data_IF_537893386578
#
_entry.id   IF_537893386578
#
_cell.length_a   1.000
_cell.length_b   1.000
_cell.length_c   1.000
_cell.angle_alpha   90.00
_cell.angle_beta   90.00
_cell.angle_gamma   90.00
#
_symmetry.space_group_name_H-M   'P 1'
#
loop_
_entity.id
_entity.type
_entity.pdbx_description
1 polymer ?
#
# COMPACT_ATOMS: atom_id res chain seq x y z
N UNK A 1 21.75 7.28 97.83
CA UNK A 1 21.78 5.66 98.29
C UNK A 1 22.14 4.44 97.06
N UNK A 2 22.06 3.49 97.07
CA UNK A 2 21.87 2.02 96.14
C UNK A 2 21.42 2.58 94.86
N UNK A 3 22.16 2.13 93.58
CA UNK A 3 21.81 1.03 93.51
C UNK A 3 20.77 0.39 92.33
N UNK A 4 20.84 0.25 91.00
CA UNK A 4 21.18 -0.83 90.19
C UNK A 4 19.96 -1.61 89.56
N UNK A 5 19.76 -2.16 88.60
CA UNK A 5 20.56 -3.05 87.49
C UNK A 5 19.90 -2.82 86.08
N UNK A 6 20.10 -2.48 84.36
CA UNK A 6 19.98 -3.76 83.95
C UNK A 6 19.89 -3.01 82.76
N UNK A 7 20.80 -3.95 81.63
CA UNK A 7 20.33 -3.74 80.20
C UNK A 7 19.81 -4.75 79.46
N UNK A 8 19.46 -4.93 78.51
CA UNK A 8 20.32 -5.38 77.18
C UNK A 8 19.85 -4.76 75.76
N UNK A 9 20.28 -5.03 74.73
CA UNK A 9 19.86 -4.83 73.28
C UNK A 9 18.65 -4.87 72.69
N UNK A 10 18.39 -3.83 71.91
CA UNK A 10 18.79 -4.61 70.31
C UNK A 10 18.33 -3.71 69.07
N UNK A 11 19.22 -3.63 67.74
CA UNK A 11 18.91 -3.45 66.53
C UNK A 11 19.31 -1.74 66.12
N UNK A 12 20.43 -2.03 66.08
CA UNK A 12 20.74 -0.76 64.83
C UNK A 12 19.81 -1.36 63.37
N UNK A 13 19.44 -0.45 62.58
CA UNK A 13 18.78 -0.35 61.23
C UNK A 13 17.68 0.82 60.34
N UNK A 14 18.13 1.48 59.69
CA UNK A 14 17.47 1.87 58.74
C UNK A 14 18.05 3.01 57.73
N UNK A 15 19.18 3.20 57.75
CA UNK A 15 20.27 4.40 57.13
C UNK A 15 19.98 3.65 55.71
N UNK A 16 19.11 3.55 54.36
CA UNK A 16 19.24 2.60 53.32
C UNK A 16 17.98 2.90 53.05
N UNK A 17 17.95 3.65 51.04
CA UNK A 17 18.85 4.00 50.41
C UNK A 17 18.21 4.93 49.57
N UNK A 18 18.84 6.15 49.79
CA UNK A 18 18.16 7.28 48.43
C UNK A 18 18.92 7.06 47.44
N UNK A 19 19.63 6.55 46.74
CA UNK A 19 20.26 5.46 45.82
C UNK A 19 19.27 5.00 44.79
N UNK A 20 18.89 3.85 45.79
CA UNK A 20 17.28 3.39 45.10
C UNK A 20 16.42 3.81 44.55
N UNK A 21 15.75 4.91 45.23
CA UNK A 21 14.75 5.42 44.95
C UNK A 21 14.87 6.30 43.68
N UNK A 22 16.76 6.84 43.81
CA UNK A 22 17.16 7.24 41.86
C UNK A 22 17.21 6.57 41.51
N UNK A 23 17.73 5.32 41.39
CA UNK A 23 17.64 4.38 40.41
C UNK A 23 16.28 3.76 39.40
N UNK A 24 15.61 3.43 40.51
CA UNK A 24 13.44 3.75 40.51
C UNK A 24 13.45 4.48 39.40
N UNK A 25 13.56 5.87 39.44
CA UNK A 25 13.17 7.02 38.85
C UNK A 25 13.75 6.82 37.85
N UNK A 26 15.03 6.82 37.59
CA UNK A 26 15.61 6.69 36.51
C UNK A 26 15.57 5.93 35.25
N UNK A 27 15.25 4.40 36.01
CA UNK A 27 14.28 3.25 34.97
C UNK A 27 13.54 3.08 34.53
N UNK A 28 11.97 4.09 35.36
CA UNK A 28 10.66 4.48 34.75
C UNK A 28 11.05 5.53 33.79
N UNK A 29 12.06 6.78 33.83
CA UNK A 29 12.19 7.39 33.12
C UNK A 29 13.00 6.90 31.91
N UNK A 30 13.21 6.00 31.87
CA UNK A 30 14.22 4.90 30.25
C UNK A 30 13.10 4.42 29.46
N UNK A 31 12.17 3.44 30.52
CA UNK A 31 10.96 3.32 29.98
C UNK A 31 9.78 4.16 29.52
N UNK A 32 9.70 4.92 30.04
CA UNK A 32 9.20 6.38 29.11
C UNK A 32 9.30 6.65 27.91
N UNK A 33 10.73 6.88 27.99
CA UNK A 33 11.73 7.15 26.84
C UNK A 33 11.23 6.23 25.64
N UNK A 34 11.84 4.81 25.77
CA UNK A 34 11.21 3.91 25.20
C UNK A 34 10.14 3.62 24.34
N UNK A 35 8.85 3.79 25.40
CA UNK A 35 7.90 3.63 24.86
C UNK A 35 7.05 4.88 24.01
N UNK A 36 7.69 6.01 24.48
CA UNK A 36 7.70 7.51 23.58
C UNK A 36 8.25 7.20 22.36
N UNK A 37 9.35 6.25 22.06
CA UNK A 37 9.99 6.29 20.84
C UNK A 37 9.62 5.17 20.02
N UNK A 38 8.77 4.15 20.77
CA UNK A 38 8.16 2.82 20.28
C UNK A 38 6.66 3.81 19.51
N UNK A 39 6.19 4.16 20.30
CA UNK A 39 4.87 5.48 19.48
C UNK A 39 5.47 6.11 18.40
N UNK A 40 6.31 6.86 18.19
CA UNK A 40 6.83 8.08 17.60
C UNK A 40 6.92 7.00 16.26
N UNK A 41 7.80 5.83 16.55
CA UNK A 41 8.21 5.11 15.00
C UNK A 41 6.84 4.63 14.86
N UNK A 42 5.59 3.96 15.40
CA UNK A 42 4.92 3.63 15.07
C UNK A 42 3.38 4.95 14.39
N UNK A 43 3.62 5.80 15.15
CA UNK A 43 2.70 6.70 14.44
C UNK A 43 3.19 7.27 13.07
N UNK A 44 4.15 7.48 12.78
CA UNK A 44 5.41 7.90 11.92
C UNK A 44 4.83 6.60 10.41
N UNK A 45 5.20 5.86 11.12
CA UNK A 45 5.17 4.35 10.33
C UNK A 45 3.65 4.23 9.80
N UNK A 46 2.38 4.98 10.50
CA UNK A 46 0.85 4.78 9.81
C UNK A 46 0.74 6.34 9.12
N UNK A 47 1.63 7.32 9.24
CA UNK A 47 1.03 8.77 8.34
C UNK A 47 2.09 7.65 7.08
N UNK A 48 3.37 7.40 7.67
CA UNK A 48 3.89 6.86 5.96
C UNK A 48 3.48 5.86 4.76
N UNK A 49 1.71 5.17 5.63
CA UNK A 49 1.14 4.27 4.29
C UNK A 49 0.97 5.27 3.86
N UNK A 50 0.67 4.72 1.93
CA UNK A 50 0.31 5.25 0.95
C UNK A 50 -1.47 4.95 0.94
N UNK A 51 -2.27 5.84 0.62
CA UNK A 51 -3.63 5.68 1.01
C UNK A 51 -4.13 5.01 -0.59
N UNK A 52 -4.72 4.01 -0.61
CA UNK A 52 -4.77 2.99 -1.79
C UNK A 52 -6.77 2.89 -1.80
N UNK A 53 -6.59 3.13 -3.08
CA UNK A 53 -7.87 2.97 -3.68
C UNK A 53 -8.19 1.69 -4.41
N UNK A 54 -9.29 0.96 -4.39
CA UNK A 54 -9.74 -0.04 -5.12
C UNK A 54 -10.90 0.28 -6.08
N UNK A 55 -10.95 0.19 -7.18
CA UNK A 55 -12.18 0.26 -8.53
C UNK A 55 -11.84 -0.89 -9.18
N UNK A 56 -13.14 -1.53 -8.84
CA UNK A 56 -13.12 -2.80 -9.58
C UNK A 56 -14.52 -2.57 -10.23
N UNK A 57 -14.67 -3.32 -11.36
CA UNK A 57 -15.97 -3.08 -12.08
C UNK A 57 -17.63 -2.97 -11.83
N UNK A 58 -17.58 -2.65 -11.07
CA UNK A 58 -19.33 -2.58 -10.21
C UNK A 58 -19.25 -0.97 -9.10
N UNK A 59 -17.52 -1.12 -8.99
CA UNK A 59 -17.69 0.74 -7.81
C UNK A 59 -17.13 2.17 -9.26
N UNK A 60 -18.56 2.34 -9.63
CA UNK A 60 -18.09 3.58 -10.19
C UNK A 60 -18.87 4.71 -9.25
N UNK A 61 -17.99 5.08 -8.37
CA UNK A 61 -17.62 6.37 -7.50
C UNK A 61 -17.50 7.49 -8.79
N UNK A 62 -18.64 8.22 -8.86
CA UNK A 62 -18.36 9.13 -9.78
C UNK A 62 -16.85 9.88 -10.25
N UNK A 63 -17.12 10.52 -8.74
CA UNK A 63 -15.43 11.40 -9.11
C UNK A 63 -14.53 10.44 -9.76
N UNK A 64 -14.42 9.27 -9.94
CA UNK A 64 -13.26 8.59 -10.62
C UNK A 64 -13.24 8.11 -11.98
N UNK A 65 -14.98 7.95 -12.51
CA UNK A 65 -15.02 7.78 -13.95
C UNK A 65 -15.03 8.37 -14.82
N UNK A 66 -14.31 9.74 -15.09
CA UNK A 66 -13.58 10.85 -16.14
C UNK A 66 -12.56 10.07 -16.08
N UNK A 67 -11.29 9.83 -14.96
CA UNK A 67 -10.02 9.19 -14.76
C UNK A 67 -10.24 8.06 -15.36
N UNK A 68 -10.92 7.34 -15.00
CA UNK A 68 -10.87 5.94 -15.27
C UNK A 68 -11.37 5.60 -16.49
N UNK A 69 -12.03 6.27 -17.04
CA UNK A 69 -12.44 6.00 -18.83
C UNK A 69 -11.47 6.73 -19.85
N UNK A 70 -10.76 8.20 -19.21
CA UNK A 70 -9.53 8.66 -19.98
C UNK A 70 -8.25 7.56 -19.66
N UNK A 71 -8.25 6.72 -19.32
CA UNK A 71 -6.98 5.42 -18.80
C UNK A 71 -7.88 4.29 -19.61
N UNK A 72 -8.94 4.26 -19.59
CA UNK A 72 -9.44 3.11 -20.61
C UNK A 72 -9.24 3.76 -22.36
N UNK A 73 -9.62 4.46 -22.83
CA UNK A 73 -9.38 5.35 -24.09
C UNK A 73 -7.72 5.28 -23.98
N UNK A 74 -6.78 5.47 -23.42
CA UNK A 74 -5.67 4.98 -23.50
C UNK A 74 -5.14 3.81 -23.81
N UNK A 75 -5.77 2.66 -23.26
CA UNK A 75 -5.54 1.38 -23.12
C UNK A 75 -5.56 0.87 -24.32
N UNK A 76 -6.57 0.69 -24.56
CA UNK A 76 -6.96 0.61 -25.75
C UNK A 76 -6.55 1.04 -27.44
N UNK A 77 -6.36 2.15 -27.12
CA UNK A 77 -5.66 2.99 -28.87
C UNK A 77 -4.31 2.68 -28.35
N UNK A 78 -3.13 2.37 -27.56
CA UNK A 78 -1.81 1.86 -26.98
C UNK A 78 -2.18 0.26 -27.57
N UNK A 79 -3.14 -0.79 -27.15
CA UNK A 79 -3.75 -2.45 -27.32
C UNK A 79 -3.94 -2.43 -28.70
N UNK A 80 -4.53 -1.48 -29.27
CA UNK A 80 -4.90 -1.90 -30.35
C UNK A 80 -3.83 -1.87 -31.89
N UNK A 81 -2.67 -0.59 -31.28
CA UNK A 81 -1.37 -0.39 -31.88
C UNK A 81 -0.50 -1.89 -31.66
N UNK A 82 -0.47 -2.16 -30.57
CA UNK A 82 0.68 -3.32 -30.44
C UNK A 82 -0.11 -4.70 -29.85
N UNK A 83 -1.43 -5.00 -30.35
CA UNK A 83 -2.14 -6.65 -30.80
C UNK A 83 -1.01 -7.30 -31.71
N UNK A 84 -0.05 -8.16 -30.45
CA UNK A 84 0.79 -9.06 -31.26
C UNK A 84 0.46 -9.87 -32.23
N UNK A 85 1.68 -9.59 -33.19
CA UNK A 85 1.84 -10.15 -34.32
C UNK A 85 1.30 -11.56 -34.42
N UNK A 86 2.13 -12.29 -33.62
CA UNK A 86 1.91 -13.83 -33.53
C UNK A 86 0.63 -14.18 -33.02
N UNK A 87 -0.26 -13.65 -32.21
CA UNK A 87 -1.85 -13.75 -31.58
C UNK A 87 -2.56 -13.09 -33.11
N UNK A 88 -1.94 -12.48 -33.72
CA UNK A 88 -2.74 -12.40 -35.13
C UNK A 88 -2.78 -13.01 -35.69
N UNK A 89 -1.80 -14.00 -36.51
CA UNK A 89 -1.24 -14.91 -37.12
C UNK A 89 -1.78 -16.47 -36.97
N UNK A 90 -2.07 -16.43 -35.32
CA UNK A 90 -2.79 -17.54 -34.86
C UNK A 90 -4.19 -17.41 -34.61
N UNK A 91 -5.13 -16.37 -34.93
CA UNK A 91 -6.18 -15.91 -34.68
C UNK A 91 -6.36 -16.30 -32.98
N UNK A 92 -5.82 -15.62 -31.81
CA UNK A 92 -5.77 -16.27 -31.11
C UNK A 92 -6.69 -15.01 -30.29
N UNK A 93 -7.93 -15.46 -29.55
CA UNK A 93 -8.41 -14.48 -28.91
C UNK A 93 -8.75 -14.84 -27.33
N UNK A 94 -9.45 -14.11 -26.71
CA UNK A 94 -9.66 -14.27 -25.37
C UNK A 94 -9.84 -13.24 -24.25
N UNK A 95 -10.51 -13.59 -22.98
CA UNK A 95 -10.41 -12.24 -21.87
C UNK A 95 -9.66 -12.69 -20.49
N UNK A 96 -8.96 -12.01 -20.31
CA UNK A 96 -8.49 -11.41 -19.65
C UNK A 96 -8.54 -10.58 -17.92
N UNK A 97 -8.75 -10.59 -16.66
CA UNK A 97 -8.85 -10.06 -15.26
C UNK A 97 -7.12 -9.33 -15.51
N UNK A 98 -7.45 -8.17 -15.37
CA UNK A 98 -6.07 -7.42 -14.55
C UNK A 98 -6.32 -6.24 -13.73
N UNK A 99 -5.65 -6.07 -12.60
CA UNK A 99 -5.48 -4.76 -11.78
C UNK A 99 -4.50 -3.92 -11.91
N UNK A 100 -4.42 -2.36 -12.74
CA UNK A 100 -3.03 -1.79 -12.76
C UNK A 100 -3.24 -0.94 -11.50
N UNK A 101 -1.96 -1.09 -10.71
CA UNK A 101 -1.74 0.19 -9.40
C UNK A 101 -1.19 1.48 -10.34
N UNK A 102 -2.20 2.61 -10.29
CA UNK A 102 -1.24 3.78 -10.38
C UNK A 102 -1.29 4.80 -9.60
N UNK A 103 0.38 5.48 -9.49
CA UNK A 103 0.26 6.33 -8.37
C UNK A 103 -0.14 7.99 -8.57
N UNK A 104 -0.70 8.39 -7.75
CA UNK A 104 -0.73 10.03 -8.24
C UNK A 104 0.02 10.83 -9.20
N UNK A 105 0.97 10.46 -9.68
CA UNK A 105 1.82 11.21 -10.43
C UNK A 105 1.62 10.74 -12.40
N UNK A 106 1.13 9.50 -12.44
CA UNK A 106 0.50 8.72 -13.41
C UNK A 106 1.57 7.65 -13.22
N UNK A 107 1.94 7.26 -12.74
CA UNK A 107 3.55 6.66 -12.92
C UNK A 107 3.17 5.03 -12.16
N UNK A 108 3.25 3.72 -13.17
CA UNK A 108 2.25 2.65 -12.84
C UNK A 108 3.41 1.94 -11.73
N UNK A 109 2.49 1.59 -10.40
CA UNK A 109 3.19 0.56 -9.81
C UNK A 109 3.61 -0.37 -9.85
N UNK A 110 2.24 -1.26 -10.48
CA UNK A 110 2.29 -2.50 -10.21
C UNK A 110 1.06 -2.82 -11.64
N UNK A 111 1.46 -4.33 -11.45
CA UNK A 111 0.45 -5.06 -12.89
C UNK A 111 0.38 -6.34 -12.52
N UNK A 112 -1.20 -6.73 -12.31
CA UNK A 112 -1.50 -8.04 -11.81
C UNK A 112 -2.31 -8.66 -12.51
N UNK A 113 -2.44 -9.94 -13.07
CA UNK A 113 -3.18 -10.88 -13.86
C UNK A 113 -4.33 -11.64 -12.96
N UNK A 114 -5.33 -10.88 -12.69
CA UNK A 114 -6.24 -11.71 -11.75
C UNK A 114 -6.71 -13.05 -12.14
N UNK A 115 -6.89 -12.69 -13.44
CA UNK A 115 -7.41 -13.98 -14.30
C UNK A 115 -6.74 -13.75 -15.65
N UNK A 116 -5.98 -14.59 -16.06
CA UNK A 116 -5.34 -15.83 -17.31
C UNK A 116 -6.46 -15.66 -18.40
N UNK A 117 -6.46 -15.03 -19.35
CA UNK A 117 -6.94 -15.50 -20.80
C UNK A 117 -7.15 -17.05 -21.04
N UNK A 118 -5.92 -17.72 -20.68
CA UNK A 118 -5.93 -18.96 -21.05
C UNK A 118 -4.45 -19.17 -22.33
N UNK A 119 -4.18 -17.90 -22.30
CA UNK A 119 -3.05 -17.67 -23.73
C UNK A 119 -1.93 -16.68 -23.17
N UNK A 120 -1.14 -17.40 -22.54
CA UNK A 120 0.14 -16.39 -22.02
C UNK A 120 0.80 -15.62 -23.00
N UNK A 121 0.30 -15.39 -24.28
CA UNK A 121 1.06 -14.34 -25.36
C UNK A 121 -0.02 -12.80 -25.19
N UNK A 122 -1.02 -13.65 -24.91
CA UNK A 122 -2.43 -12.40 -24.65
C UNK A 122 -2.07 -11.72 -23.00
N UNK A 123 -1.83 -12.92 -22.44
CA UNK A 123 -1.65 -11.89 -20.85
C UNK A 123 -0.05 -11.37 -20.25
N UNK A 124 0.45 -11.44 -21.36
CA UNK A 124 1.78 -10.97 -22.03
C UNK A 124 1.96 -9.85 -22.78
N UNK A 125 0.97 -9.48 -23.20
CA UNK A 125 0.76 -8.46 -24.40
C UNK A 125 0.07 -7.81 -23.36
N UNK A 126 -1.35 -7.65 -22.39
CA UNK A 126 -1.55 -6.88 -21.92
C UNK A 126 -0.64 -6.05 -21.08
N UNK A 127 0.33 -6.65 -20.24
CA UNK A 127 1.35 -6.35 -19.06
C UNK A 127 2.15 -5.51 -20.30
N UNK A 128 2.65 -5.50 -20.93
CA UNK A 128 3.22 -4.90 -22.70
C UNK A 128 2.49 -4.11 -22.86
N UNK A 129 1.07 -3.92 -22.75
CA UNK A 129 0.06 -2.59 -23.14
C UNK A 129 0.54 -1.87 -21.74
N UNK A 130 -0.08 -2.32 -20.93
CA UNK A 130 0.43 -1.04 -19.59
C UNK A 130 1.79 -0.19 -19.65
N UNK A 131 2.79 -1.15 -19.75
CA UNK A 131 3.80 -0.15 -19.45
C UNK A 131 4.38 0.40 -20.83
N UNK A 132 3.53 0.22 -21.76
CA UNK A 132 4.01 1.27 -23.36
C UNK A 132 2.61 2.36 -22.96
N UNK A 133 1.78 2.09 -22.10
CA UNK A 133 0.78 3.24 -22.10
C UNK A 133 1.19 4.25 -21.12
N UNK A 134 1.90 3.52 -20.36
CA UNK A 134 2.57 4.65 -19.19
C UNK A 134 3.78 5.85 -19.44
N UNK A 135 3.91 7.04 -18.60
CA UNK A 135 2.78 7.22 -17.59
C UNK A 135 1.23 7.79 -18.32
N UNK A 136 0.55 7.30 -17.52
CA UNK A 136 -0.89 7.97 -17.51
C UNK A 136 -1.55 9.01 -16.92
N UNK A 137 -1.97 9.94 -17.02
CA UNK A 137 -2.55 11.38 -16.78
C UNK A 137 -2.49 11.55 -14.97
N UNK A 138 -1.98 12.28 -14.15
CA UNK A 138 -2.11 12.53 -12.90
C UNK A 138 -3.38 12.75 -12.51
N UNK A 139 -3.55 12.38 -11.45
CA UNK A 139 -4.34 12.34 -10.68
C UNK A 139 -4.66 13.92 -10.18
N UNK A 140 -6.22 13.84 -10.54
CA UNK A 140 -7.02 15.14 -10.95
C UNK A 140 -6.77 15.44 -8.92
N UNK A 141 -6.95 16.81 -8.73
CA UNK A 141 -6.97 17.28 -7.76
C UNK A 141 -8.13 16.60 -6.08
N UNK A 142 -9.45 16.48 -6.74
CA UNK A 142 -10.65 15.98 -6.23
C UNK A 142 -10.23 14.21 -6.04
N UNK A 143 -9.59 13.78 -6.85
CA UNK A 143 -8.98 12.29 -6.92
C UNK A 143 -7.65 12.01 -5.51
N UNK A 144 -6.60 12.82 -5.99
CA UNK A 144 -5.38 13.32 -5.29
C UNK A 144 -5.43 13.52 -3.87
N UNK A 145 -6.24 14.20 -2.86
CA UNK A 145 -6.57 14.48 -1.74
C UNK A 145 -6.52 13.11 -1.01
N UNK A 146 -6.88 12.16 -1.57
CA UNK A 146 -7.51 10.91 -0.22
C UNK A 146 -6.63 9.57 -1.41
N UNK A 147 -6.00 10.29 -2.47
CA UNK A 147 -5.75 9.18 -3.14
C UNK A 147 -4.42 8.98 -3.33
N UNK A 148 -3.50 8.71 -2.87
CA UNK A 148 -1.99 8.07 -3.54
C UNK A 148 -1.85 7.37 -4.70
N UNK A 149 -2.55 6.08 -4.61
CA UNK A 149 -2.45 5.43 -5.39
C UNK A 149 -3.98 4.58 -5.73
N UNK A 150 -4.26 4.30 -6.72
CA UNK A 150 -5.23 4.19 -7.86
C UNK A 150 -5.58 2.65 -8.34
N UNK A 151 -5.94 1.62 -7.69
CA UNK A 151 -6.02 0.08 -7.79
C UNK A 151 -7.16 -0.18 -9.05
N UNK A 152 -7.09 -0.09 -10.41
CA UNK A 152 -8.21 -0.58 -11.25
C UNK A 152 -8.20 -1.73 -11.98
N UNK A 153 -8.71 -2.72 -11.42
CA UNK A 153 -9.87 -3.81 -12.05
C UNK A 153 -10.49 -3.99 -12.90
N UNK A 154 -10.28 -4.26 -14.02
CA UNK A 154 -10.41 -4.34 -15.47
C UNK A 154 -10.67 -5.72 -16.16
N UNK A 155 -12.01 -6.07 -16.95
CA UNK A 155 -11.99 -6.79 -17.74
C UNK A 155 -11.26 -6.51 -19.10
N UNK A 156 -10.07 -7.29 -19.63
CA UNK A 156 -9.63 -7.18 -21.07
C UNK A 156 -10.01 -8.47 -21.89
N UNK A 157 -10.40 -7.87 -23.27
CA UNK A 157 -10.84 -9.01 -24.33
C UNK A 157 -10.41 -8.77 -25.59
N UNK A 158 -9.89 -9.87 -25.66
CA UNK A 158 -8.62 -9.68 -27.38
C UNK A 158 -9.78 -10.05 -28.44
N UNK A 159 -9.88 -9.15 -28.84
CA UNK A 159 -11.31 -9.54 -29.90
C UNK A 159 -10.59 -9.79 -31.47
N UNK A 160 -11.78 -10.38 -32.41
CA UNK A 160 -11.84 -11.18 -33.67
C UNK A 160 -11.09 -10.06 -34.28
N UNK A 161 -11.55 -8.71 -34.09
CA UNK A 161 -10.91 -7.69 -35.22
C UNK A 161 -9.16 -6.95 -34.57
N UNK A 162 -9.07 -7.77 -34.21
CA UNK A 162 -7.52 -7.32 -33.55
C UNK A 162 -7.65 -6.01 -32.26
N UNK A 163 -8.58 -5.99 -31.99
CA UNK A 163 -8.53 -5.10 -31.07
C UNK A 163 -8.69 -5.44 -29.52
N UNK A 164 -8.33 -4.35 -28.92
CA UNK A 164 -8.09 -4.84 -27.62
C UNK A 164 -9.62 -4.11 -26.96
N UNK A 165 -10.57 -4.09 -25.52
CA UNK A 165 -11.50 -3.53 -25.13
C UNK A 165 -11.25 -3.86 -23.80
N UNK A 166 -11.14 -2.97 -22.79
CA UNK A 166 -11.15 -2.93 -21.67
C UNK A 166 -12.36 -2.61 -20.76
N UNK A 167 -13.48 -3.27 -19.87
CA UNK A 167 -14.54 -3.38 -19.58
C UNK A 167 -14.68 -3.26 -18.04
#
# INVERSE_FOLDING_TARGET
AKAAVATPELLAQGAAKPDAEARDLVEKSLEIARREAQIRRDFQAYQERPKRKFIGARAQEYRFAYYVDNWRLKIERIGNLNYPGEAKARRLYGSLQLTVAIKADGEVESVEINRSSGHRILDQAAIRIVRLAAPFDRFPDNIRADTDILHITRTWTFTRGDQVLAE
#
